data_IF_220084777197
#
_entry.id   IF_220084777197
#
_cell.length_a   1.000
_cell.length_b   1.000
_cell.length_c   1.000
_cell.angle_alpha   90.00
_cell.angle_beta   90.00
_cell.angle_gamma   90.00
#
_symmetry.space_group_name_H-M   'P 1'
#
loop_
_entity.id
_entity.type
_entity.pdbx_description
1 polymer ?
#
# COMPACT_ATOMS: atom_id res chain seq x y z
N UNK A 1 16.23 1.71 16.56
CA UNK A 1 16.39 2.95 15.92
C UNK A 1 15.39 3.84 15.15
N UNK A 2 15.17 4.69 15.20
CA UNK A 2 14.27 5.64 14.21
C UNK A 2 14.33 5.37 12.67
N UNK A 3 13.38 4.89 11.95
CA UNK A 3 13.89 4.55 10.85
C UNK A 3 14.15 6.00 10.03
N UNK A 4 15.72 5.75 9.30
CA UNK A 4 15.67 7.19 8.78
C UNK A 4 15.39 7.09 7.39
N UNK A 5 14.22 7.74 7.23
CA UNK A 5 13.67 7.81 5.77
C UNK A 5 14.66 8.49 4.77
N UNK A 6 15.27 7.47 3.69
CA UNK A 6 16.33 7.77 2.60
C UNK A 6 15.62 7.62 1.80
N UNK A 7 14.69 8.65 1.53
CA UNK A 7 14.00 8.75 0.05
C UNK A 7 14.66 9.50 -0.93
N UNK A 8 15.83 9.85 -0.30
CA UNK A 8 17.03 11.15 -1.70
C UNK A 8 18.10 10.05 -2.24
N UNK A 9 18.18 9.06 -1.69
CA UNK A 9 19.21 8.09 -1.91
C UNK A 9 19.06 8.01 -3.59
N UNK A 10 20.11 8.20 -4.61
CA UNK A 10 20.02 7.77 -5.87
C UNK A 10 19.34 6.42 -6.16
N UNK A 11 19.59 5.03 -5.18
CA UNK A 11 18.90 3.86 -5.11
C UNK A 11 17.71 3.71 -4.96
N UNK A 12 16.89 4.70 -4.59
CA UNK A 12 15.71 4.29 -3.48
C UNK A 12 14.60 5.38 -4.32
N UNK A 13 15.08 6.47 -5.09
CA UNK A 13 14.18 7.18 -6.04
C UNK A 13 13.21 6.66 -7.09
N UNK A 14 13.86 5.39 -7.92
CA UNK A 14 13.45 5.24 -8.99
C UNK A 14 12.15 3.83 -8.71
N UNK A 15 12.41 3.30 -7.20
CA UNK A 15 11.79 2.60 -6.84
C UNK A 15 10.75 3.55 -6.32
N UNK A 16 10.54 4.19 -5.61
CA UNK A 16 9.60 5.10 -5.30
C UNK A 16 9.26 5.77 -6.11
N UNK A 17 9.18 6.09 -7.25
CA UNK A 17 8.20 6.12 -8.73
C UNK A 17 7.98 5.70 -9.13
N UNK A 18 8.37 4.65 -9.27
CA UNK A 18 7.90 2.66 -9.31
C UNK A 18 6.75 2.95 -8.31
N UNK A 19 6.60 2.85 -7.27
CA UNK A 19 5.87 2.34 -6.33
C UNK A 19 4.60 3.74 -6.30
N UNK A 20 4.71 4.82 -6.81
CA UNK A 20 3.77 5.83 -7.11
C UNK A 20 3.25 5.85 -8.21
N UNK A 21 4.05 5.19 -9.44
CA UNK A 21 3.17 4.99 -10.22
C UNK A 21 1.98 3.93 -10.23
N UNK A 22 2.04 2.66 -9.84
CA UNK A 22 1.24 1.57 -9.42
C UNK A 22 0.33 2.32 -8.56
N UNK A 23 0.68 2.86 -7.48
CA UNK A 23 -0.62 3.90 -6.82
C UNK A 23 -1.48 4.21 -7.30
N UNK A 24 -1.01 4.92 -8.47
CA UNK A 24 -1.68 5.78 -9.41
C UNK A 24 -3.22 5.13 -10.29
N UNK A 25 -2.08 4.52 -11.01
CA UNK A 25 -2.39 3.07 -11.96
C UNK A 25 -3.73 2.36 -11.13
N UNK A 26 -3.52 1.50 -9.82
CA UNK A 26 -4.62 1.14 -8.98
C UNK A 26 -5.50 2.49 -9.04
N UNK A 27 -5.38 3.33 -8.24
CA UNK A 27 -6.51 4.51 -8.68
C UNK A 27 -7.70 4.80 -9.40
N UNK A 28 -6.64 4.97 -10.75
CA UNK A 28 -7.04 5.03 -11.65
C UNK A 28 -8.00 3.74 -12.19
N UNK A 29 -8.13 2.86 -12.00
CA UNK A 29 -8.83 1.60 -11.71
C UNK A 29 -10.16 1.64 -11.00
N UNK A 30 -10.34 2.23 -10.23
CA UNK A 30 -11.08 2.58 -8.61
C UNK A 30 -11.55 3.72 -9.35
N UNK A 31 -11.62 4.62 -10.06
CA UNK A 31 -12.11 5.57 -10.73
C UNK A 31 -13.02 4.84 -11.87
N UNK A 32 -12.65 4.08 -12.63
CA UNK A 32 -13.68 3.22 -13.49
C UNK A 32 -14.67 2.87 -12.88
N UNK A 33 -14.25 2.03 -11.41
CA UNK A 33 -15.29 1.15 -11.26
C UNK A 33 -16.53 2.56 -10.71
N UNK A 34 -15.98 2.90 -10.03
CA UNK A 34 -16.73 4.14 -9.17
C UNK A 34 -18.40 5.02 -10.22
N UNK A 35 -17.28 5.17 -11.10
CA UNK A 35 -18.10 6.25 -12.76
C UNK A 35 -19.15 4.98 -13.35
N UNK A 36 -18.28 3.79 -13.23
CA UNK A 36 -19.26 3.00 -14.24
C UNK A 36 -20.20 1.57 -13.56
N UNK A 37 -19.35 1.59 -12.53
CA UNK A 37 -20.37 0.12 -11.50
C UNK A 37 -21.16 0.89 -10.23
N UNK A 38 -20.73 1.83 -9.97
CA UNK A 38 -20.94 2.25 -8.46
C UNK A 38 -22.12 3.81 -8.37
N UNK A 39 -21.94 4.14 -9.99
CA UNK A 39 -22.91 5.00 -10.63
C UNK A 39 -22.76 6.66 -10.08
N UNK A 40 -21.30 7.03 -9.72
CA UNK A 40 -20.83 7.87 -9.24
C UNK A 40 -20.82 9.19 -10.12
N UNK A 41 -21.53 10.13 -10.57
CA UNK A 41 -21.72 10.87 -11.38
C UNK A 41 -20.88 12.05 -11.37
N UNK A 42 -20.40 12.66 -10.01
CA UNK A 42 -19.54 13.97 -10.13
C UNK A 42 -18.28 13.64 -9.84
N UNK A 43 -17.31 14.51 -11.17
CA UNK A 43 -16.28 14.31 -11.57
C UNK A 43 -15.25 15.13 -10.74
N UNK A 44 -15.77 15.69 -9.76
CA UNK A 44 -14.80 16.55 -8.69
C UNK A 44 -14.42 15.48 -7.76
N UNK A 45 -15.70 14.74 -7.38
CA UNK A 45 -15.39 13.91 -6.30
C UNK A 45 -14.86 12.76 -6.80
N UNK A 46 -14.56 12.75 -8.12
CA UNK A 46 -14.16 11.37 -8.18
C UNK A 46 -12.61 11.42 -8.83
N UNK A 47 -12.60 12.79 -8.95
CA UNK A 47 -11.49 12.67 -9.06
C UNK A 47 -9.76 13.33 -8.04
N UNK A 48 -10.78 14.34 -8.09
CA UNK A 48 -9.93 15.17 -5.86
C UNK A 48 -9.85 14.07 -5.38
N UNK A 49 -10.67 12.97 -5.01
CA UNK A 49 -10.58 11.92 -3.98
C UNK A 49 -9.86 11.08 -4.11
N UNK A 50 -9.64 10.03 -5.30
CA UNK A 50 -8.53 9.70 -5.76
C UNK A 50 -7.01 10.11 -5.29
N UNK A 51 -7.03 11.19 -6.07
CA UNK A 51 -5.68 11.91 -5.94
C UNK A 51 -5.32 11.71 -4.74
N UNK A 52 -6.12 12.50 -3.57
CA UNK A 52 -5.54 12.06 -2.35
C UNK A 52 -5.51 10.50 -1.59
N UNK A 53 -6.43 10.05 -2.15
CA UNK A 53 -6.03 8.79 -1.88
C UNK A 53 -4.94 7.97 -2.08
N UNK A 54 -3.99 7.96 -3.61
CA UNK A 54 -3.50 7.93 -4.62
C UNK A 54 -1.84 7.96 -3.37
N UNK A 55 -1.88 9.73 -2.98
CA UNK A 55 -0.92 10.15 -1.96
C UNK A 55 -0.56 9.11 -0.64
N UNK A 56 -1.73 9.30 -0.10
CA UNK A 56 -2.34 8.05 1.37
C UNK A 56 -1.56 6.86 1.23
N UNK A 57 -1.76 6.11 -0.18
CA UNK A 57 -1.66 4.69 -0.73
C UNK A 57 -0.26 4.70 -0.80
N UNK A 58 0.59 5.80 -1.73
CA UNK A 58 1.91 5.71 -1.72
C UNK A 58 2.65 5.60 -0.66
N UNK A 59 2.01 6.74 0.57
CA UNK A 59 2.55 6.42 2.00
C UNK A 59 2.89 5.68 2.83
N UNK A 60 1.73 4.72 2.46
CA UNK A 60 1.24 3.65 3.67
C UNK A 60 2.32 2.36 2.82
N UNK A 61 2.16 2.14 1.37
CA UNK A 61 3.42 1.50 0.61
C UNK A 61 4.96 2.05 0.53
N UNK A 62 5.39 2.76 0.68
CA UNK A 62 6.44 3.29 1.09
C UNK A 62 7.23 2.78 2.62
N UNK A 63 5.81 3.10 3.90
CA UNK A 63 6.38 2.90 5.03
C UNK A 63 6.50 1.52 5.31
N UNK A 64 6.19 0.83 4.71
CA UNK A 64 5.91 -1.08 4.09
C UNK A 64 7.13 -1.63 3.50
N UNK A 65 7.01 -0.90 2.32
CA UNK A 65 8.75 -1.03 2.07
C UNK A 65 9.81 -0.50 2.52
N UNK A 66 9.67 0.48 3.19
CA UNK A 66 11.32 0.64 4.21
C UNK A 66 11.35 -0.17 4.93
N UNK A 67 10.12 -0.91 6.03
CA UNK A 67 10.42 -1.75 7.24
C UNK A 67 10.59 -3.25 6.45
N UNK A 68 9.96 -3.17 5.64
CA UNK A 68 11.07 -5.03 4.42
C UNK A 68 12.24 -4.66 4.32
N UNK A 69 12.91 -3.51 3.56
CA UNK A 69 14.25 -2.93 3.17
C UNK A 69 15.36 -3.24 4.55
N UNK A 70 14.69 -2.52 5.77
CA UNK A 70 15.85 -3.08 6.70
C UNK A 70 15.72 -4.13 7.32
N UNK A 71 14.62 -5.71 7.10
CA UNK A 71 14.85 -6.25 7.73
C UNK A 71 15.50 -7.54 6.57
N UNK A 72 15.88 -7.16 5.74
CA UNK A 72 16.96 -8.02 4.46
C UNK A 72 17.67 -7.71 4.79
N UNK A 73 18.77 -6.45 4.86
CA UNK A 73 19.52 -5.90 5.16
C UNK A 73 20.18 -6.38 6.41
N UNK A 74 19.95 -6.82 7.47
CA UNK A 74 20.26 -7.27 8.61
C UNK A 74 20.11 -8.62 8.47
N UNK A 75 18.84 -9.62 7.73
CA UNK A 75 18.93 -10.89 7.21
C UNK A 75 20.53 -11.09 6.03
N UNK A 76 20.51 -10.45 5.46
CA UNK A 76 22.04 -10.49 4.34
C UNK A 76 23.50 -10.70 5.40
N UNK A 77 23.44 -9.69 6.49
CA UNK A 77 24.80 -9.46 7.38
C UNK A 77 24.64 -10.85 8.29
N UNK A 78 23.54 -11.27 8.66
CA UNK A 78 23.43 -12.73 9.28
C UNK A 78 23.95 -14.15 8.55
N UNK A 79 23.16 -14.03 6.89
CA UNK A 79 23.20 -14.68 5.60
C UNK A 79 24.92 -15.00 5.46
N UNK A 80 25.61 -14.11 5.65
CA UNK A 80 27.08 -14.12 5.16
C UNK A 80 27.57 -15.35 6.15
N UNK A 81 27.19 -15.57 7.57
CA UNK A 81 27.88 -16.56 8.24
C UNK A 81 26.75 -17.95 8.23
N UNK A 82 26.06 -17.76 7.27
CA UNK A 82 25.22 -19.23 6.88
C UNK A 82 25.19 -19.47 5.52
N UNK A 83 25.41 -20.66 5.08
CA UNK A 83 25.77 -21.31 3.94
C UNK A 83 24.34 -21.46 3.15
N UNK A 84 23.62 -20.51 2.13
CA UNK A 84 22.44 -20.18 2.07
C UNK A 84 22.32 -21.79 0.89
N UNK A 85 21.49 -23.00 1.06
CA UNK A 85 20.98 -23.24 0.10
C UNK A 85 19.32 -22.69 0.01
N UNK A 86 18.80 -22.31 -1.11
CA UNK A 86 17.39 -21.82 -1.89
C UNK A 86 17.28 -21.96 -2.95
N UNK A 87 16.55 -23.28 -3.40
CA UNK A 87 16.21 -23.81 -4.14
C UNK A 87 14.17 -23.53 -4.07
N UNK A 88 14.22 -21.97 -4.33
CA UNK A 88 13.35 -21.88 -4.39
C UNK A 88 12.04 -21.41 -5.90
N UNK A 89 10.80 -21.57 -5.27
CA UNK A 89 10.19 -21.57 -6.84
C UNK A 89 9.83 -19.76 -7.12
N UNK A 90 9.76 -19.96 -8.96
CA UNK A 90 9.93 -18.83 -9.77
C UNK A 90 8.80 -17.71 -8.91
N UNK A 91 7.73 -18.63 -8.50
CA UNK A 91 6.68 -17.88 -7.66
C UNK A 91 6.99 -17.66 -6.67
N UNK A 92 7.82 -17.64 -6.15
CA UNK A 92 8.20 -17.32 -4.54
C UNK A 92 8.96 -16.06 -4.96
N UNK A 93 10.00 -16.13 -5.99
CA UNK A 93 10.97 -15.15 -6.62
C UNK A 93 10.49 -14.30 -6.23
N UNK A 94 9.17 -14.25 -7.64
CA UNK A 94 8.25 -12.90 -7.87
C UNK A 94 7.50 -11.72 -6.69
N UNK A 95 7.04 -13.12 -6.00
CA UNK A 95 6.71 -12.22 -4.16
C UNK A 95 7.61 -12.10 -3.42
N UNK A 96 8.80 -12.35 -3.62
CA UNK A 96 10.33 -11.83 -2.96
C UNK A 96 10.19 -10.64 -3.53
N UNK A 97 9.92 -9.85 -4.48
CA UNK A 97 10.56 -8.73 -5.03
C UNK A 97 10.38 -7.66 -4.43
N UNK A 98 10.91 -7.01 -4.04
CA UNK A 98 10.63 -5.62 -2.38
C UNK A 98 9.75 -5.00 -2.76
N UNK A 99 9.52 -4.86 -4.20
CA UNK A 99 8.60 -3.71 -4.65
C UNK A 99 6.83 -3.93 -4.31
N UNK A 100 6.90 -4.96 -5.19
CA UNK A 100 5.91 -5.96 -4.89
C UNK A 100 5.02 -6.44 -4.11
N UNK A 101 5.60 -6.94 -3.18
CA UNK A 101 5.44 -7.24 -1.33
C UNK A 101 4.50 -6.21 -1.18
N UNK A 102 4.64 -5.37 -0.85
CA UNK A 102 3.89 -3.80 -0.09
C UNK A 102 3.08 -3.56 -1.13
N UNK A 103 2.87 -3.49 -2.18
CA UNK A 103 1.47 -3.65 -2.99
C UNK A 103 0.63 -4.50 -2.80
N UNK A 104 0.77 -5.75 -2.79
CA UNK A 104 0.52 -7.04 -2.47
C UNK A 104 -0.59 -6.99 -1.34
N UNK A 105 0.49 -6.43 -0.38
CA UNK A 105 -0.54 -5.90 0.85
C UNK A 105 -1.40 -5.18 1.15
N UNK A 106 -1.12 -3.52 0.74
CA UNK A 106 -2.04 -2.96 0.99
C UNK A 106 -3.11 -2.73 -0.20
N UNK A 107 -2.85 -3.19 -0.96
CA UNK A 107 -4.11 -3.30 -2.15
C UNK A 107 -5.43 -4.28 -1.83
N UNK A 108 -5.23 -5.05 -1.47
CA UNK A 108 -6.05 -6.17 -0.90
C UNK A 108 -6.70 -5.47 0.33
N UNK A 109 -6.16 -5.02 0.82
CA UNK A 109 -6.71 -4.43 2.22
C UNK A 109 -7.65 -2.82 2.25
N UNK A 110 -7.09 -2.60 1.13
CA UNK A 110 -7.77 -1.14 0.39
C UNK A 110 -8.94 -1.41 0.15
N UNK A 111 -9.11 -2.32 -1.12
CA UNK A 111 -10.14 -2.95 -1.81
C UNK A 111 -11.42 -3.75 -0.80
N UNK A 112 -10.86 -4.50 0.33
CA UNK A 112 -11.65 -4.82 1.09
C UNK A 112 -12.14 -3.90 2.24
N UNK A 113 -11.59 -3.41 2.83
CA UNK A 113 -12.10 -2.46 3.28
C UNK A 113 -13.32 -1.15 2.69
N UNK A 114 -12.50 -1.15 1.42
CA UNK A 114 -13.50 0.00 0.37
C UNK A 114 -15.04 -0.74 0.39
N UNK A 115 -15.18 -2.08 0.03
CA UNK A 115 -16.22 -2.28 -0.20
C UNK A 115 -16.98 -2.66 0.71
N UNK A 116 -16.51 -3.38 1.95
CA UNK A 116 -16.65 -3.24 3.25
C UNK A 116 -17.70 -2.08 3.42
N UNK A 117 -16.96 -1.04 3.88
CA UNK A 117 -17.78 0.90 3.96
C UNK A 117 -18.18 1.08 3.19
N UNK A 118 -18.26 0.62 1.92
CA UNK A 118 -19.16 1.33 0.94
C UNK A 118 -20.59 0.41 0.62
N UNK A 119 -20.29 -0.98 1.21
CA UNK A 119 -21.56 -1.84 1.28
C UNK A 119 -22.69 -1.17 2.27
N UNK A 120 -21.50 -0.53 3.29
CA UNK A 120 -22.68 -0.22 4.60
C UNK A 120 -23.15 0.78 4.26
N UNK A 121 -22.44 2.22 3.75
CA UNK A 121 -22.90 3.30 3.49
C UNK A 121 -23.98 3.51 2.48
N UNK A 122 -23.55 2.45 1.47
CA UNK A 122 -24.86 2.89 0.49
C UNK A 122 -26.57 2.21 1.04
N UNK A 123 -26.80 1.48 1.81
CA UNK A 123 -27.83 1.74 2.63
C UNK A 123 -28.46 2.55 2.83
N UNK A 124 -27.67 3.89 3.58
CA UNK A 124 -28.24 5.09 4.30
C UNK A 124 -27.90 6.18 3.62
N UNK A 125 -27.23 6.23 2.45
CA UNK A 125 -26.71 7.90 2.01
C UNK A 125 -26.35 7.53 0.58
N UNK A 126 -26.35 8.76 0.13
CA UNK A 126 -26.14 8.53 -1.88
C UNK A 126 -24.79 7.82 -2.10
N UNK A 127 -25.16 7.01 -3.40
CA UNK A 127 -23.70 6.52 -3.69
C UNK A 127 -22.55 8.02 -4.02
N UNK A 128 -22.80 9.43 -4.14
CA UNK A 128 -21.74 9.92 -4.62
C UNK A 128 -20.85 10.26 -2.57
N UNK A 129 -21.84 10.08 -1.79
CA UNK A 129 -21.32 10.41 -0.19
C UNK A 129 -20.92 9.32 0.46
N UNK A 130 -21.78 7.82 0.03
CA UNK A 130 -21.03 6.73 -0.09
C UNK A 130 -19.49 6.22 -0.19
N UNK A 131 -19.75 6.74 -1.89
CA UNK A 131 -18.33 6.64 -2.00
C UNK A 131 -17.08 7.80 -1.66
N UNK A 132 -17.52 9.06 -1.07
CA UNK A 132 -16.64 9.92 -0.51
C UNK A 132 -16.33 9.18 1.02
N UNK A 133 -16.87 8.56 1.96
CA UNK A 133 -16.99 7.53 2.76
C UNK A 133 -16.20 6.98 2.90
N UNK A 134 -16.28 5.78 1.86
CA UNK A 134 -15.93 4.59 1.82
C UNK A 134 -14.37 4.49 1.80
N UNK A 135 -13.64 5.43 0.57
CA UNK A 135 -12.56 5.88 0.14
C UNK A 135 -11.99 6.22 1.15
N UNK A 136 -12.03 7.43 1.65
CA UNK A 136 -11.13 8.04 3.33
C UNK A 136 -11.44 7.07 4.37
N UNK A 137 -12.25 6.20 4.59
CA UNK A 137 -12.22 5.15 5.97
C UNK A 137 -11.34 4.03 5.07
N UNK A 138 -11.42 3.35 3.88
CA UNK A 138 -10.50 2.51 3.18
C UNK A 138 -9.11 2.96 3.49
N UNK A 139 -8.96 4.41 3.15
CA UNK A 139 -7.74 5.01 3.06
C UNK A 139 -6.67 5.18 4.09
N UNK A 140 -8.09 5.23 5.42
CA UNK A 140 -7.43 5.42 6.49
C UNK A 140 -6.67 4.01 7.39
N UNK A 141 -7.99 2.89 7.03
CA UNK A 141 -7.74 1.65 7.87
C UNK A 141 -6.26 1.19 6.94
N UNK A 142 -6.27 1.61 5.58
CA UNK A 142 -4.34 1.01 4.86
C UNK A 142 -3.55 1.80 5.16
N UNK A 143 -3.58 3.05 5.96
CA UNK A 143 -2.81 3.64 6.81
C UNK A 143 -2.61 3.03 8.10
N UNK A 144 -3.35 2.76 8.66
CA UNK A 144 -3.15 2.24 10.32
C UNK A 144 -2.68 0.97 10.13
N UNK A 145 -3.19 0.21 9.37
CA UNK A 145 -2.45 -1.68 8.81
C UNK A 145 -0.76 -1.15 8.70
N UNK A 146 -0.90 -0.12 7.96
CA UNK A 146 0.70 0.00 7.47
C UNK A 146 1.53 0.78 8.60
N UNK A 147 0.84 1.49 9.37
CA UNK A 147 1.42 1.70 10.59
C UNK A 147 1.55 0.71 11.40
N UNK A 148 0.73 -0.14 11.56
CA UNK A 148 0.89 -1.23 12.79
C UNK A 148 1.53 -2.31 12.33
N UNK A 149 1.75 -2.74 10.87
CA UNK A 149 3.15 -3.43 10.24
C UNK A 149 4.15 -2.63 10.59
N UNK A 150 4.94 -1.84 10.32
CA UNK A 150 5.52 -0.94 10.90
C UNK A 150 5.83 -0.67 12.38
N UNK A 151 5.45 -0.65 12.78
CA UNK A 151 5.40 -0.93 14.54
C UNK A 151 5.85 -2.66 14.74
N UNK A 152 5.59 -3.61 14.02
CA UNK A 152 5.78 -4.53 14.59
C UNK A 152 7.16 -5.30 14.31
N UNK A 153 7.24 -4.34 13.00
CA UNK A 153 8.72 -4.87 11.64
C UNK A 153 9.77 -3.67 13.09
N UNK A 154 9.74 -2.98 13.41
CA UNK A 154 10.26 -2.20 14.54
C UNK A 154 10.35 -2.87 15.92
N UNK A 155 9.53 -3.50 16.18
CA UNK A 155 9.63 -4.04 17.73
C UNK A 155 10.31 -5.35 17.84
N UNK A 156 10.51 -6.25 16.37
CA UNK A 156 11.50 -7.05 16.18
C UNK A 156 12.81 -6.72 16.25
N UNK A 157 13.01 -5.42 16.61
CA UNK A 157 14.42 -4.86 16.12
C UNK A 157 15.33 -4.57 17.94
N UNK A 158 13.99 -4.72 18.68
CA UNK A 158 14.68 -4.42 20.33
C UNK A 158 15.06 -5.88 20.74
N UNK A 159 14.80 -7.16 20.44
CA UNK A 159 15.16 -8.25 20.62
C UNK A 159 16.20 -9.42 19.91
#
# INVERSE_FOLDING_TARGET
>A
MPIRFRWTSKEYLPIALMLFGVCGLFQTLFVFIAQYFLGVGNYIVVILIPVGATIALFFGVVLIFESFVQVEKRKKLRTQFQKSRQTGSKLRNFLQFPVVRPVVIVFPIFTAAFFTAYGICITFLDNVIAFLIAENVATLISLLVANFIEKKYAKIQKF
#
